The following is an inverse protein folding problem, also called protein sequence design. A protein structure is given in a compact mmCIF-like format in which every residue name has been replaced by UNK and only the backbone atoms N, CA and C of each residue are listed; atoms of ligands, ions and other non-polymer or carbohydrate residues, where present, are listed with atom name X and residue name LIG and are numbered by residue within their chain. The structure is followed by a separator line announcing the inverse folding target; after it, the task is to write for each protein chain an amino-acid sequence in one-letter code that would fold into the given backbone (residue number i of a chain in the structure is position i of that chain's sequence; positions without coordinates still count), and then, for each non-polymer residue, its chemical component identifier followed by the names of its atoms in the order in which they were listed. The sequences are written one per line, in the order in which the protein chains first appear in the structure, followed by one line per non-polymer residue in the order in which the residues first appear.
data_IF_536576954661
#
_entry.id   IF_536576954661
#
_cell.length_a   1.000
_cell.length_b   1.000
_cell.length_c   1.000
_cell.angle_alpha   90.00
_cell.angle_beta   90.00
_cell.angle_gamma   90.00
#
_symmetry.space_group_name_H-M   'P 1'
#
loop_
_entity.id
_entity.type
_entity.pdbx_description
1 polymer ?
#
# COMPACT_ATOMS: atom_id res chain seq x y z
N UNK A 1 17.73 20.17 21.96
CA UNK A 1 17.34 19.15 21.39
C UNK A 1 15.94 18.89 21.13
N UNK A 2 15.97 19.48 19.85
CA UNK A 2 14.20 18.71 19.58
C UNK A 2 13.72 17.69 19.00
N UNK A 3 12.15 17.49 20.39
CA UNK A 3 11.97 16.15 20.71
C UNK A 3 10.81 16.12 19.42
N UNK A 4 11.73 14.63 18.63
CA UNK A 4 10.84 14.11 17.43
C UNK A 4 8.94 14.03 17.95
N UNK A 5 8.47 14.97 16.94
CA UNK A 5 6.80 14.74 17.29
C UNK A 5 6.51 13.10 17.06
N UNK A 6 6.12 12.60 17.80
CA UNK A 6 5.62 11.01 17.37
C UNK A 6 3.94 11.11 16.63
N UNK A 7 4.03 11.24 14.98
CA UNK A 7 3.14 11.29 14.19
C UNK A 7 2.20 9.81 14.82
N UNK A 8 0.90 9.66 15.34
CA UNK A 8 0.57 8.49 15.77
C UNK A 8 0.02 8.38 14.83
N UNK A 9 0.63 7.00 14.04
CA UNK A 9 -0.28 6.43 13.04
C UNK A 9 -1.65 5.78 13.10
N UNK A 10 -2.07 5.66 12.11
CA UNK A 10 -3.57 5.20 11.97
C UNK A 10 -3.54 3.35 12.46
N UNK A 11 -5.17 3.59 12.50
CA UNK A 11 -5.07 1.83 13.08
C UNK A 11 -4.72 0.54 12.24
N UNK A 12 -3.87 0.17 12.64
CA UNK A 12 -3.03 -0.95 11.82
C UNK A 12 -4.24 -1.94 11.30
N UNK A 13 -5.29 -2.59 12.13
CA UNK A 13 -6.51 -3.63 11.37
C UNK A 13 -7.74 -2.57 10.18
N UNK A 14 -7.72 -1.09 10.89
CA UNK A 14 -8.62 -0.49 9.43
C UNK A 14 -7.55 -0.19 7.78
N UNK A 15 -6.32 -0.28 8.28
CA UNK A 15 -5.23 0.12 7.35
C UNK A 15 -4.98 -1.03 6.49
N UNK A 16 -5.10 -2.25 7.24
CA UNK A 16 -4.91 -3.27 6.51
C UNK A 16 -5.87 -3.74 5.03
N UNK A 17 -7.59 -3.37 5.55
CA UNK A 17 -8.60 -3.64 5.27
C UNK A 17 -8.94 -2.74 4.19
N UNK A 18 -8.53 -1.71 4.12
CA UNK A 18 -8.50 -0.55 3.11
C UNK A 18 -7.19 -0.95 1.91
N UNK A 19 -5.96 -1.50 1.92
CA UNK A 19 -5.11 -2.06 1.31
C UNK A 19 -5.84 -3.24 0.40
N UNK A 20 -6.28 -4.34 1.48
CA UNK A 20 -6.84 -4.96 0.99
C UNK A 20 -7.87 -4.58 -0.09
N UNK A 21 -8.92 -3.42 0.48
CA UNK A 21 -10.35 -3.61 0.00
C UNK A 21 -9.52 -2.69 -1.59
N UNK A 22 -8.69 -1.61 -1.44
CA UNK A 22 -8.07 -1.10 -2.98
C UNK A 22 -7.71 -2.05 -3.96
N UNK A 23 -6.86 -3.09 -3.08
CA UNK A 23 -6.50 -3.90 -4.42
C UNK A 23 -7.70 -4.76 -5.01
N UNK A 24 -8.38 -5.78 -4.66
CA UNK A 24 -9.69 -5.84 -4.42
C UNK A 24 -10.12 -5.41 -5.53
N UNK A 25 -10.75 -3.79 -5.61
CA UNK A 25 -11.84 -3.17 -6.42
C UNK A 25 -10.84 -3.10 -7.84
N UNK A 26 -9.75 -3.24 -7.57
CA UNK A 26 -8.77 -2.90 -9.36
C UNK A 26 -8.38 -4.57 -9.82
N UNK A 27 -9.20 -5.34 -9.01
CA UNK A 27 -9.64 -6.75 -10.04
C UNK A 27 -7.76 -7.26 -9.61
N UNK A 28 -7.42 -7.18 -8.23
CA UNK A 28 -6.03 -7.59 -7.36
C UNK A 28 -6.05 -8.71 -6.15
N UNK A 29 -5.62 -9.50 -6.43
CA UNK A 29 -5.45 -10.23 -4.74
C UNK A 29 -4.30 -10.18 -4.67
N UNK A 30 -4.02 -9.16 -3.19
CA UNK A 30 -3.04 -9.48 -2.86
C UNK A 30 -2.47 -10.28 -2.09
N UNK A 31 -2.95 -11.27 -1.39
CA UNK A 31 -2.68 -12.71 -1.04
C UNK A 31 -2.42 -13.73 -2.23
N UNK A 32 -2.53 -13.53 -3.08
CA UNK A 32 -2.41 -14.56 -4.32
C UNK A 32 -1.04 -13.71 -4.94
N UNK A 33 -1.13 -12.62 -4.90
CA UNK A 33 0.41 -12.55 -5.29
C UNK A 33 2.04 -12.23 -4.03
N UNK A 34 1.20 -12.81 -3.32
CA UNK A 34 2.59 -13.21 -2.27
C UNK A 34 2.68 -14.48 -2.69
N UNK A 35 2.08 -14.94 -2.11
CA UNK A 35 2.15 -16.68 -2.61
C UNK A 35 2.64 -17.08 -4.39
N UNK A 36 2.15 -16.40 -5.45
CA UNK A 36 2.84 -16.38 -6.80
C UNK A 36 4.36 -15.50 -6.44
N UNK A 37 4.94 -15.33 -5.54
CA UNK A 37 6.36 -14.61 -5.72
C UNK A 37 6.13 -13.17 -6.18
N UNK A 38 5.09 -12.53 -6.86
CA UNK A 38 4.94 -11.13 -7.32
C UNK A 38 4.82 -10.15 -6.74
N UNK A 39 4.45 -10.55 -5.28
CA UNK A 39 4.74 -9.08 -3.77
C UNK A 39 5.18 -10.07 -3.06
N UNK A 40 6.48 -9.71 -2.39
CA UNK A 40 7.26 -9.94 -0.95
C UNK A 40 6.13 -9.70 0.56
N UNK A 41 5.89 -10.56 1.29
CA UNK A 41 5.46 -10.40 2.40
C UNK A 41 6.14 -9.14 3.30
N UNK A 42 7.73 -8.25 2.85
CA UNK A 42 7.90 -7.40 3.44
C UNK A 42 7.16 -5.88 2.80
N UNK A 43 7.33 -6.15 1.19
CA UNK A 43 6.65 -4.88 0.59
C UNK A 43 5.09 -4.89 1.23
N UNK A 44 4.74 -6.15 0.69
CA UNK A 44 2.83 -6.16 1.40
C UNK A 44 2.76 -5.17 2.99
N UNK A 45 3.50 -5.74 3.96
CA UNK A 45 3.86 -5.00 5.12
C UNK A 45 4.16 -3.14 5.29
N UNK A 46 4.79 -3.34 4.14
CA UNK A 46 5.41 -2.07 3.77
C UNK A 46 3.86 -1.26 3.55
N UNK A 47 3.36 -1.74 2.49
CA UNK A 47 1.79 -0.97 1.82
C UNK A 47 1.13 -0.71 2.87
N UNK A 48 1.10 -1.82 3.89
CA UNK A 48 -0.23 -1.33 5.17
C UNK A 48 0.44 -0.22 5.80
N UNK A 49 2.28 -0.32 6.36
CA UNK A 49 2.47 1.27 7.02
C UNK A 49 2.52 2.15 6.30
N UNK A 50 2.73 2.36 5.10
CA UNK A 50 2.44 3.44 3.78
C UNK A 50 0.83 3.66 4.34
N UNK A 51 -0.10 3.11 4.12
CA UNK A 51 -1.47 3.82 3.84
C UNK A 51 -1.35 3.71 5.49
N UNK A 52 -0.85 3.64 6.34
CA UNK A 52 -1.73 4.31 7.42
C UNK A 52 -0.93 5.59 8.11
N UNK A 53 -0.08 6.61 6.99
CA UNK A 53 0.40 7.51 6.81
C UNK A 53 -0.56 8.21 5.99
N UNK A 54 -1.24 7.48 5.86
CA UNK A 54 -2.55 8.68 4.62
C UNK A 54 -3.28 9.69 5.45
N UNK A 55 -3.32 10.65 4.61
CA UNK A 55 -4.72 11.70 5.39
C UNK A 55 -5.37 11.57 4.97
N UNK A 56 -5.81 10.83 3.46
CA UNK A 56 -6.91 10.61 3.08
C UNK A 56 -7.65 10.02 3.05
N UNK A 57 -7.81 9.12 3.87
CA UNK A 57 -8.45 7.98 3.75
C UNK A 57 -9.98 7.96 4.05
N UNK A 58 -10.96 9.23 4.68
CA UNK A 58 -12.19 9.34 4.05
C UNK A 58 -12.81 9.29 2.32
N UNK A 59 -11.97 9.64 1.73
CA UNK A 59 -11.61 10.10 -0.02
C UNK A 59 -11.28 8.85 -0.39
N UNK A 60 -10.91 7.90 0.11
CA UNK A 60 -10.30 6.25 -0.27
C UNK A 60 -11.67 5.43 -0.10
N UNK A 61 -12.08 6.15 1.21
CA UNK A 61 -13.36 4.84 1.51
C UNK A 61 -14.73 5.21 0.30
N UNK A 62 -14.66 6.80 0.16
CA UNK A 62 -15.69 7.11 -0.45
C UNK A 62 -15.41 6.63 -2.08
N UNK A 63 -13.86 6.64 -2.44
CA UNK A 63 -13.69 5.87 -3.57
C UNK A 63 -14.04 5.03 -3.83
N UNK A 64 -13.88 4.05 -2.89
CA UNK A 64 -14.14 2.61 -2.82
C UNK A 64 -15.22 1.99 -3.04
N UNK A 65 -16.22 3.08 -2.57
CA UNK A 65 -17.97 2.96 -2.27
C UNK A 65 -18.52 3.27 -3.93
N UNK A 66 -17.78 3.82 -4.77
CA UNK A 66 -18.10 4.42 -6.13
C UNK A 66 -17.86 3.66 -7.30
N UNK A 67 -16.81 2.67 -6.74
CA UNK A 67 -16.67 1.93 -7.98
C UNK A 67 -17.76 0.95 -8.81
N UNK A 68 -17.95 0.88 -9.67
CA UNK A 68 -19.15 -0.40 -10.84
C UNK A 68 -18.19 -1.16 -11.79
N UNK A 69 -17.45 -0.75 -11.77
CA UNK A 69 -16.39 -1.73 -12.83
C UNK A 69 -15.09 -1.66 -11.82
N UNK A 70 -14.11 -2.59 -12.21
CA UNK A 70 -12.62 -2.75 -11.80
C UNK A 70 -11.77 -0.63 -12.43
N UNK A 71 -11.26 -0.02 -12.09
CA UNK A 71 -10.84 0.94 -12.57
C UNK A 71 -9.30 0.66 -13.08
N UNK A 72 -9.02 1.39 -14.32
CA UNK A 72 -8.26 0.83 -15.19
C UNK A 72 -6.37 1.11 -13.88
N UNK A 73 -6.67 1.71 -12.76
CA UNK A 73 -5.80 2.56 -11.80
C UNK A 73 -6.34 2.50 -10.72
N UNK A 74 -5.09 2.56 -9.98
CA UNK A 74 -5.43 3.44 -8.65
C UNK A 74 -5.66 4.58 -8.70
N UNK A 75 -6.44 5.54 -7.66
CA UNK A 75 -6.46 6.86 -7.42
C UNK A 75 -5.01 7.69 -6.78
N UNK A 76 -4.82 8.55 -7.79
CA UNK A 76 -3.36 9.26 -7.39
C UNK A 76 -3.04 10.12 -6.14
N UNK A 77 -4.53 9.96 -4.79
CA UNK A 77 -3.58 10.01 -3.70
C UNK A 77 -3.35 8.80 -2.97
N UNK A 78 -3.98 7.64 -3.44
CA UNK A 78 -3.38 6.15 -3.19
C UNK A 78 -1.70 6.46 -2.79
N UNK A 79 -1.40 6.35 -1.60
CA UNK A 79 0.36 6.24 -1.47
C UNK A 79 0.97 4.62 -2.00
N UNK A 80 0.02 3.75 -2.36
CA UNK A 80 0.40 2.82 -3.04
C UNK A 80 0.35 2.76 -4.18
N UNK A 81 -0.36 3.46 -5.00
CA UNK A 81 -0.72 3.69 -6.41
C UNK A 81 0.28 3.28 -7.15
N UNK A 82 1.48 3.17 -6.80
CA UNK A 82 2.55 2.23 -7.85
C UNK A 82 2.83 0.78 -7.64
N UNK A 83 2.43 0.56 -7.01
CA UNK A 83 2.24 -0.63 -6.37
C UNK A 83 1.34 -1.36 -7.08
N UNK A 84 0.19 -1.13 -7.18
CA UNK A 84 -1.01 -1.74 -7.36
C UNK A 84 -0.64 -1.82 -8.94
N UNK A 85 -0.70 -0.63 -9.70
CA UNK A 85 -0.36 -0.25 -10.82
C UNK A 85 0.39 -1.29 -11.46
N UNK A 86 1.06 -1.73 -11.10
CA UNK A 86 2.24 -2.33 -11.46
C UNK A 86 1.88 -3.61 -11.01
N UNK A 87 1.32 -5.01 -10.30
CA UNK A 87 0.58 -5.95 -9.89
C UNK A 87 0.01 -5.58 -10.88
N UNK A 88 -0.98 -4.79 -11.41
CA UNK A 88 -2.10 -4.76 -12.36
C UNK A 88 -1.74 -4.79 -13.83
N UNK A 89 -0.33 -4.67 -14.11
CA UNK A 89 0.79 -4.29 -15.45
C UNK A 89 0.81 -5.91 -15.34
N UNK A 90 1.10 -6.76 -14.58
CA UNK A 90 1.94 -7.98 -14.38
C UNK A 90 3.55 -8.26 -13.91
N UNK A 91 3.86 -6.77 -13.54
CA UNK A 91 5.24 -6.46 -13.26
C UNK A 91 5.47 -6.86 -11.29
N UNK A 92 6.33 -7.48 -10.86
CA UNK A 92 7.10 -7.57 -9.74
C UNK A 92 7.57 -6.02 -9.12
N UNK A 93 6.83 -5.81 -7.94
CA UNK A 93 7.33 -4.45 -7.35
C UNK A 93 8.35 -4.32 -5.92
N UNK A 94 9.07 -5.34 -5.82
CA UNK A 94 9.83 -5.66 -5.06
C UNK A 94 10.89 -4.79 -4.92
N UNK A 95 11.37 -4.12 -6.26
CA UNK A 95 12.13 -2.51 -6.08
C UNK A 95 11.45 -1.32 -5.72
N UNK A 96 10.57 -1.37 -4.80
CA UNK A 96 9.91 -0.85 -3.82
C UNK A 96 10.05 -0.60 -2.61
N UNK A 97 10.91 -0.27 -1.98
CA UNK A 97 11.28 -0.42 -0.96
C UNK A 97 10.30 0.06 0.21
N UNK A 98 9.76 -1.05 1.26
CA UNK A 98 9.15 -1.11 2.52
C UNK A 98 8.89 0.14 3.16
N UNK A 99 7.89 1.09 3.31
CA UNK A 99 7.64 2.40 4.24
C UNK A 99 8.50 2.20 5.33
N UNK A 100 9.54 2.11 6.06
CA UNK A 100 10.25 2.28 7.35
C UNK A 100 11.64 1.10 7.32
N UNK A 101 12.39 0.78 5.92
CA UNK A 101 13.41 0.46 6.18
C UNK A 101 14.34 1.26 6.37
N UNK A 102 15.26 1.17 7.34
CA UNK A 102 16.29 2.12 7.63
C UNK A 102 16.88 1.76 6.46
N UNK A 103 17.92 2.87 6.07
CA UNK A 103 19.07 2.70 5.28
C UNK A 103 19.71 1.30 5.62
N UNK A 104 20.00 0.51 4.65
CA UNK A 104 20.67 -1.01 5.22
C UNK A 104 22.20 -0.10 5.16
N UNK A 105 22.24 -0.68 6.33
CA UNK A 105 23.90 -0.08 7.12
C UNK A 105 25.04 -1.78 6.37
N UNK A 106 24.95 -1.56 5.06
CA UNK A 106 25.90 -2.11 4.31
C UNK A 106 26.68 -1.63 3.43
N UNK A 107 27.25 -0.18 4.42
CA UNK A 107 28.43 0.40 4.18
C UNK A 107 29.25 -0.03 5.20
N UNK A 108 29.94 -1.58 4.63
CA UNK A 108 31.32 -1.18 5.06
C UNK A 108 32.09 -0.73 6.51
#
# INVERSE_FOLDING_TARGET
MSVPTLARLGDPNRHFWLTRSVGRVMGLSLGQAVLDGRLSEQSYCGMVTRCRRCLQVDTCERWLGAQPVPPTSAPDFCPNSEIYNRLKQGGAPDDIPPAGTPPSDTAR
#
